data_IF_553200466900
#
_entry.id   IF_553200466900
#
_cell.length_a   1.000
_cell.length_b   1.000
_cell.length_c   1.000
_cell.angle_alpha   90.00
_cell.angle_beta   90.00
_cell.angle_gamma   90.00
#
_symmetry.space_group_name_H-M   'P 1'
#
loop_
_entity.id
_entity.type
_entity.pdbx_description
1 polymer ?
2 polymer ?
3 polymer ?
4 water ?
#
# COMPACT_ATOMS: atom_id res chain seq x y z
N UNK A 1 -6.42 16.59 -10.92
CA UNK A 1 -5.62 15.88 -11.96
C UNK A 1 -6.19 14.50 -12.30
N UNK A 2 -5.30 13.54 -12.47
CA UNK A 2 -5.69 12.16 -12.80
C UNK A 2 -6.26 11.43 -11.58
N UNK A 3 -7.15 10.48 -11.85
CA UNK A 3 -7.74 9.65 -10.80
C UNK A 3 -7.74 8.18 -11.21
N UNK A 4 -7.74 7.29 -10.22
CA UNK A 4 -7.68 5.85 -10.48
C UNK A 4 -8.61 5.03 -9.60
N UNK A 5 -9.15 3.96 -10.18
CA UNK A 5 -9.86 2.92 -9.44
C UNK A 5 -9.06 1.63 -9.60
N UNK A 6 -8.69 1.01 -8.48
CA UNK A 6 -7.79 -0.15 -8.51
C UNK A 6 -8.19 -1.25 -7.54
N UNK A 7 -8.01 -2.50 -7.97
CA UNK A 7 -8.26 -3.65 -7.11
C UNK A 7 -7.01 -4.52 -6.97
N UNK A 8 -6.87 -5.14 -5.79
CA UNK A 8 -5.72 -5.97 -5.47
C UNK A 8 -6.19 -7.28 -4.86
N UNK A 9 -5.97 -8.39 -5.57
CA UNK A 9 -6.32 -9.72 -5.06
C UNK A 9 -5.08 -10.50 -4.64
N UNK A 10 -5.15 -11.15 -3.48
CA UNK A 10 -4.11 -12.09 -3.04
C UNK A 10 -4.74 -13.40 -2.57
N UNK A 11 -4.22 -14.52 -3.06
CA UNK A 11 -4.61 -15.84 -2.60
C UNK A 11 -3.38 -16.63 -2.14
N UNK A 12 -3.45 -17.20 -0.94
CA UNK A 12 -2.35 -17.98 -0.36
C UNK A 12 -2.85 -19.36 0.02
N UNK A 13 -2.27 -20.40 -0.58
CA UNK A 13 -2.69 -21.77 -0.29
C UNK A 13 -2.31 -22.16 1.14
N UNK A 14 -3.07 -23.10 1.70
CA UNK A 14 -2.90 -23.56 3.07
C UNK A 14 -2.87 -25.09 3.05
N UNK A 15 -1.69 -25.69 2.77
CA UNK A 15 -1.57 -27.14 2.60
C UNK A 15 -2.08 -27.94 3.79
N UNK A 16 -3.03 -28.83 3.52
CA UNK A 16 -3.56 -29.76 4.52
C UNK A 16 -4.56 -29.19 5.51
N UNK A 17 -5.00 -27.94 5.30
CA UNK A 17 -5.85 -27.26 6.27
C UNK A 17 -7.14 -26.68 5.69
N UNK A 18 -7.32 -26.81 4.38
CA UNK A 18 -8.56 -26.35 3.75
C UNK A 18 -8.31 -25.38 2.61
N UNK A 19 -9.32 -24.57 2.31
CA UNK A 19 -9.30 -23.66 1.19
C UNK A 19 -8.27 -22.54 1.38
N UNK A 20 -7.77 -21.96 0.27
CA UNK A 20 -6.80 -20.86 0.36
C UNK A 20 -7.38 -19.63 1.04
N UNK A 21 -6.52 -18.86 1.69
CA UNK A 21 -6.89 -17.55 2.21
C UNK A 21 -6.91 -16.57 1.03
N UNK A 22 -8.05 -15.88 0.84
CA UNK A 22 -8.19 -14.91 -0.26
C UNK A 22 -8.50 -13.51 0.30
N UNK A 23 -7.71 -12.53 -0.12
CA UNK A 23 -7.92 -11.13 0.25
C UNK A 23 -8.13 -10.27 -1.00
N UNK A 24 -9.17 -9.44 -0.96
CA UNK A 24 -9.40 -8.44 -2.01
C UNK A 24 -9.53 -7.05 -1.38
N UNK A 25 -8.81 -6.09 -1.93
CA UNK A 25 -8.92 -4.68 -1.49
C UNK A 25 -9.07 -3.74 -2.68
N UNK A 26 -9.95 -2.75 -2.53
CA UNK A 26 -10.22 -1.76 -3.59
C UNK A 26 -9.86 -0.35 -3.19
N UNK A 27 -9.28 0.39 -4.13
CA UNK A 27 -8.81 1.75 -3.89
C UNK A 27 -9.34 2.75 -4.92
N UNK A 28 -9.78 3.91 -4.44
CA UNK A 28 -9.95 5.07 -5.30
C UNK A 28 -8.80 6.02 -4.95
N UNK A 29 -7.91 6.24 -5.92
CA UNK A 29 -6.64 6.96 -5.71
C UNK A 29 -5.86 6.30 -4.57
N UNK A 30 -5.52 7.06 -3.52
CA UNK A 30 -4.80 6.49 -2.37
C UNK A 30 -5.72 5.99 -1.26
N UNK A 31 -7.03 6.17 -1.45
CA UNK A 31 -8.02 5.82 -0.42
C UNK A 31 -8.61 4.44 -0.66
N UNK A 32 -8.46 3.57 0.34
CA UNK A 32 -9.12 2.27 0.33
C UNK A 32 -10.60 2.44 0.65
N UNK A 33 -11.45 1.70 -0.05
CA UNK A 33 -12.90 1.86 0.14
C UNK A 33 -13.69 0.56 0.30
N UNK A 34 -13.16 -0.55 -0.21
CA UNK A 34 -13.77 -1.87 0.00
C UNK A 34 -12.75 -2.94 0.39
N UNK A 35 -13.24 -4.01 1.03
CA UNK A 35 -12.41 -5.13 1.45
C UNK A 35 -13.20 -6.42 1.33
N UNK A 36 -12.47 -7.54 1.19
CA UNK A 36 -13.03 -8.87 1.37
C UNK A 36 -11.95 -9.78 1.93
N UNK A 37 -12.32 -10.56 2.95
CA UNK A 37 -11.43 -11.56 3.52
C UNK A 37 -12.21 -12.87 3.60
N UNK A 38 -11.67 -13.91 2.98
CA UNK A 38 -12.33 -15.22 2.94
C UNK A 38 -12.46 -15.85 4.33
N UNK A 39 -11.65 -15.40 5.28
CA UNK A 39 -11.64 -16.01 6.61
C UNK A 39 -12.76 -15.50 7.52
N UNK A 40 -13.96 -16.03 7.29
CA UNK A 40 -15.15 -15.75 8.08
C UNK A 40 -16.20 -16.80 7.73
N UNK A 41 -17.13 -17.10 8.67
CA UNK A 41 -18.16 -18.10 8.37
C UNK A 41 -19.03 -17.73 7.17
N UNK A 42 -19.46 -16.47 7.09
CA UNK A 42 -20.22 -15.99 5.95
C UNK A 42 -19.67 -14.64 5.46
N UNK A 43 -18.56 -14.68 4.70
CA UNK A 43 -17.83 -13.46 4.35
C UNK A 43 -18.52 -12.64 3.27
N UNK A 44 -18.44 -11.32 3.42
CA UNK A 44 -19.12 -10.37 2.54
C UNK A 44 -18.14 -9.28 2.11
N UNK A 45 -18.42 -8.63 0.99
CA UNK A 45 -17.71 -7.40 0.67
C UNK A 45 -18.14 -6.33 1.66
N UNK A 46 -17.18 -5.52 2.12
CA UNK A 46 -17.41 -4.55 3.20
C UNK A 46 -16.86 -3.18 2.87
N UNK A 47 -17.51 -2.10 3.38
CA UNK A 47 -17.00 -0.73 3.18
C UNK A 47 -15.79 -0.43 4.05
N UNK A 48 -14.89 0.40 3.54
CA UNK A 48 -13.74 0.89 4.31
C UNK A 48 -13.62 2.40 4.20
N UNK A 49 -14.61 3.02 3.55
CA UNK A 49 -14.71 4.47 3.45
C UNK A 49 -16.15 4.88 3.74
N UNK A 50 -16.34 6.04 4.42
CA UNK A 50 -17.68 6.50 4.78
C UNK A 50 -18.58 6.81 3.58
N UNK A 51 -18.00 7.25 2.48
CA UNK A 51 -18.77 7.69 1.33
C UNK A 51 -19.36 6.57 0.47
N UNK A 52 -18.89 5.34 0.68
CA UNK A 52 -19.41 4.17 -0.05
C UNK A 52 -20.49 3.43 0.74
N UNK A 53 -20.65 3.79 2.00
CA UNK A 53 -21.65 3.20 2.90
C UNK A 53 -23.07 3.37 2.33
N UNK A 54 -23.27 4.45 1.59
CA UNK A 54 -24.56 4.82 0.99
C UNK A 54 -25.15 3.74 0.09
N UNK A 55 -24.28 2.99 -0.60
CA UNK A 55 -24.71 1.95 -1.53
C UNK A 55 -25.66 0.94 -0.90
N UNK A 56 -26.75 0.64 -1.62
CA UNK A 56 -27.79 -0.24 -1.12
C UNK A 56 -27.41 -1.71 -1.16
N UNK A 57 -28.31 -2.58 -0.65
CA UNK A 57 -28.07 -4.03 -0.59
C UNK A 57 -27.76 -4.66 -1.95
N UNK A 58 -28.36 -4.12 -3.01
CA UNK A 58 -28.13 -4.58 -4.38
C UNK A 58 -26.64 -4.54 -4.73
N UNK A 59 -26.00 -3.41 -4.44
CA UNK A 59 -24.57 -3.23 -4.69
C UNK A 59 -23.74 -4.26 -3.94
N UNK A 60 -23.98 -4.38 -2.64
CA UNK A 60 -23.19 -5.25 -1.76
C UNK A 60 -23.36 -6.73 -2.06
N UNK A 61 -24.57 -7.11 -2.47
CA UNK A 61 -24.86 -8.48 -2.86
C UNK A 61 -24.15 -8.87 -4.16
N UNK A 62 -24.08 -7.93 -5.10
CA UNK A 62 -23.43 -8.15 -6.39
C UNK A 62 -21.91 -8.22 -6.26
N UNK A 63 -21.33 -7.31 -5.48
CA UNK A 63 -19.89 -7.31 -5.22
C UNK A 63 -19.48 -8.58 -4.47
N UNK A 64 -20.27 -8.94 -3.47
CA UNK A 64 -20.05 -10.17 -2.70
C UNK A 64 -20.10 -11.41 -3.59
N UNK A 65 -21.12 -11.49 -4.44
CA UNK A 65 -21.26 -12.61 -5.38
C UNK A 65 -20.07 -12.72 -6.33
N UNK A 66 -19.61 -11.59 -6.86
CA UNK A 66 -18.47 -11.56 -7.77
C UNK A 66 -17.16 -11.94 -7.08
N UNK A 67 -16.94 -11.42 -5.87
CA UNK A 67 -15.69 -11.67 -5.15
C UNK A 67 -15.59 -13.12 -4.65
N UNK A 68 -16.73 -13.69 -4.26
CA UNK A 68 -16.77 -15.08 -3.80
C UNK A 68 -16.51 -16.04 -4.95
N UNK A 69 -17.05 -15.73 -6.13
CA UNK A 69 -16.76 -16.51 -7.32
C UNK A 69 -15.30 -16.38 -7.75
N UNK A 70 -14.75 -15.18 -7.59
CA UNK A 70 -13.33 -14.92 -7.89
C UNK A 70 -12.43 -15.70 -6.94
N UNK A 71 -12.80 -15.74 -5.66
CA UNK A 71 -12.06 -16.51 -4.66
C UNK A 71 -12.01 -17.99 -5.05
N UNK A 72 -13.12 -18.51 -5.56
CA UNK A 72 -13.18 -19.90 -6.00
C UNK A 72 -12.32 -20.17 -7.24
N UNK A 73 -12.28 -19.23 -8.19
CA UNK A 73 -11.45 -19.41 -9.37
C UNK A 73 -9.96 -19.35 -9.02
N UNK A 74 -9.62 -18.51 -8.04
CA UNK A 74 -8.24 -18.41 -7.56
C UNK A 74 -7.83 -19.69 -6.82
N UNK A 75 -8.79 -20.36 -6.20
CA UNK A 75 -8.55 -21.67 -5.60
C UNK A 75 -8.24 -22.73 -6.66
N UNK A 76 -9.01 -22.76 -7.75
CA UNK A 76 -8.74 -23.72 -8.83
C UNK A 76 -7.43 -23.39 -9.55
N UNK A 77 -7.13 -22.09 -9.69
CA UNK A 77 -5.90 -21.61 -10.31
C UNK A 77 -4.64 -22.09 -9.57
N UNK A 78 -4.66 -22.02 -8.25
CA UNK A 78 -3.55 -22.53 -7.43
C UNK A 78 -3.34 -24.02 -7.67
N UNK A 79 -4.44 -24.79 -7.69
CA UNK A 79 -4.38 -26.21 -8.02
C UNK A 79 -3.85 -26.46 -9.43
N UNK A 80 -4.34 -25.70 -10.39
CA UNK A 80 -3.90 -25.82 -11.78
C UNK A 80 -2.38 -25.63 -11.92
N UNK A 81 -1.86 -24.60 -11.25
CA UNK A 81 -0.43 -24.27 -11.35
C UNK A 81 0.48 -25.29 -10.67
N UNK A 82 -0.03 -25.99 -9.65
CA UNK A 82 0.70 -27.13 -9.08
C UNK A 82 0.97 -28.19 -10.15
N UNK A 83 0.00 -28.35 -11.06
CA UNK A 83 0.15 -29.27 -12.19
C UNK A 83 1.09 -28.73 -13.27
N UNK A 84 0.91 -27.45 -13.63
CA UNK A 84 1.76 -26.80 -14.64
C UNK A 84 3.24 -26.85 -14.24
N UNK A 85 3.53 -26.55 -12.98
CA UNK A 85 4.90 -26.45 -12.50
C UNK A 85 5.42 -27.75 -11.87
N UNK A 86 4.56 -28.78 -11.87
CA UNK A 86 4.87 -30.08 -11.25
C UNK A 86 5.42 -29.90 -9.83
N UNK A 87 4.60 -29.29 -8.98
CA UNK A 87 4.99 -28.95 -7.62
C UNK A 87 4.19 -29.74 -6.60
N UNK A 88 4.79 -29.96 -5.43
CA UNK A 88 4.12 -30.65 -4.34
C UNK A 88 2.99 -29.85 -3.71
N UNK A 89 1.91 -30.54 -3.38
CA UNK A 89 0.77 -29.95 -2.71
C UNK A 89 1.12 -29.44 -1.31
N UNK A 90 2.09 -30.09 -0.68
CA UNK A 90 2.51 -29.78 0.68
C UNK A 90 3.08 -28.38 0.89
N UNK A 91 3.67 -27.78 -0.16
CA UNK A 91 4.26 -26.45 -0.02
C UNK A 91 3.25 -25.37 -0.34
N UNK A 92 3.26 -24.29 0.44
CA UNK A 92 2.35 -23.17 0.21
C UNK A 92 2.76 -22.35 -1.00
N UNK A 93 1.78 -21.90 -1.78
CA UNK A 93 2.05 -21.02 -2.91
C UNK A 93 1.06 -19.85 -2.92
N UNK A 94 1.36 -18.84 -3.72
CA UNK A 94 0.51 -17.65 -3.77
C UNK A 94 0.37 -17.06 -5.16
N UNK A 95 -0.78 -16.44 -5.40
CA UNK A 95 -1.06 -15.73 -6.65
C UNK A 95 -1.68 -14.37 -6.37
N UNK A 96 -1.25 -13.37 -7.13
CA UNK A 96 -1.79 -12.03 -6.99
C UNK A 96 -2.33 -11.54 -8.32
N UNK A 97 -3.29 -10.62 -8.24
CA UNK A 97 -3.78 -9.91 -9.40
C UNK A 97 -4.05 -8.47 -9.00
N UNK A 98 -3.60 -7.55 -9.82
CA UNK A 98 -3.99 -6.16 -9.68
C UNK A 98 -4.43 -5.62 -11.03
N UNK A 99 -5.51 -4.85 -11.01
CA UNK A 99 -6.05 -4.23 -12.22
C UNK A 99 -6.70 -2.91 -11.88
N UNK A 100 -6.93 -2.09 -12.91
CA UNK A 100 -7.58 -0.81 -12.71
C UNK A 100 -7.62 0.11 -13.92
N UNK A 101 -8.16 1.31 -13.71
CA UNK A 101 -8.27 2.31 -14.75
C UNK A 101 -7.78 3.67 -14.25
N UNK A 102 -7.01 4.36 -15.09
CA UNK A 102 -6.61 5.74 -14.82
C UNK A 102 -7.39 6.66 -15.76
N UNK A 103 -7.99 7.72 -15.20
CA UNK A 103 -8.78 8.65 -15.98
C UNK A 103 -8.25 10.09 -15.93
N UNK A 104 -8.64 10.87 -16.93
CA UNK A 104 -8.31 12.29 -17.00
C UNK A 104 -9.27 13.10 -16.13
N UNK A 105 -8.89 14.36 -15.78
CA UNK A 105 -9.73 15.21 -14.91
C UNK A 105 -11.20 15.33 -15.35
N UNK A 106 -11.46 15.23 -16.66
CA UNK A 106 -12.83 15.31 -17.18
C UNK A 106 -13.59 13.98 -17.13
N UNK A 107 -12.87 12.90 -16.81
CA UNK A 107 -13.49 11.58 -16.65
C UNK A 107 -13.09 10.55 -17.71
N UNK A 108 -12.53 11.02 -18.82
CA UNK A 108 -12.15 10.15 -19.94
C UNK A 108 -10.98 9.23 -19.58
N UNK A 109 -10.99 8.02 -20.14
CA UNK A 109 -9.96 7.01 -19.87
C UNK A 109 -8.59 7.44 -20.39
N UNK A 110 -7.55 7.17 -19.59
CA UNK A 110 -6.17 7.37 -20.00
C UNK A 110 -5.49 6.03 -20.27
N UNK A 111 -5.63 5.09 -19.33
CA UNK A 111 -5.12 3.74 -19.49
C UNK A 111 -5.82 2.71 -18.62
N UNK A 112 -5.92 1.48 -19.13
CA UNK A 112 -6.41 0.33 -18.39
C UNK A 112 -5.31 -0.69 -18.22
N UNK A 113 -5.35 -1.46 -17.14
CA UNK A 113 -4.30 -2.43 -16.85
C UNK A 113 -4.81 -3.65 -16.07
N UNK A 114 -4.12 -4.77 -16.27
CA UNK A 114 -4.39 -6.02 -15.58
C UNK A 114 -3.14 -6.90 -15.64
N UNK A 115 -2.73 -7.43 -14.48
CA UNK A 115 -1.54 -8.28 -14.39
C UNK A 115 -1.73 -9.39 -13.36
N UNK A 116 -1.15 -10.56 -13.64
CA UNK A 116 -1.20 -11.71 -12.74
C UNK A 116 0.19 -12.20 -12.36
N UNK A 117 0.32 -12.71 -11.14
CA UNK A 117 1.59 -13.22 -10.63
C UNK A 117 1.50 -14.69 -10.24
N UNK A 118 2.66 -15.29 -9.99
CA UNK A 118 2.76 -16.57 -9.27
C UNK A 118 4.02 -16.52 -8.42
N UNK A 119 3.86 -16.74 -7.12
CA UNK A 119 4.98 -16.76 -6.16
C UNK A 119 5.91 -15.54 -6.26
N UNK A 120 5.32 -14.36 -6.41
CA UNK A 120 6.09 -13.10 -6.41
C UNK A 120 6.73 -12.70 -7.72
N UNK A 121 6.51 -13.50 -8.77
CA UNK A 121 7.04 -13.19 -10.10
C UNK A 121 5.90 -12.96 -11.07
N UNK A 122 6.14 -12.12 -12.08
CA UNK A 122 5.21 -11.94 -13.19
C UNK A 122 4.80 -13.30 -13.75
N UNK A 123 3.50 -13.49 -13.97
CA UNK A 123 3.00 -14.69 -14.61
C UNK A 123 2.46 -14.36 -16.00
N UNK A 124 1.37 -13.60 -16.03
CA UNK A 124 0.80 -13.13 -17.29
C UNK A 124 0.24 -11.71 -17.10
N UNK A 125 0.28 -10.91 -18.16
CA UNK A 125 -0.23 -9.55 -18.10
C UNK A 125 -0.97 -9.17 -19.39
N UNK A 126 -2.07 -8.44 -19.22
CA UNK A 126 -2.78 -7.88 -20.37
C UNK A 126 -1.96 -6.74 -20.95
N UNK A 127 -1.80 -6.74 -22.27
CA UNK A 127 -1.02 -5.70 -22.95
C UNK A 127 -1.73 -4.35 -22.98
N UNK A 128 -0.98 -3.31 -23.31
CA UNK A 128 -1.49 -1.93 -23.37
C UNK A 128 -2.72 -1.79 -24.26
N UNK A 129 -2.74 -2.53 -25.37
CA UNK A 129 -3.86 -2.48 -26.33
C UNK A 129 -5.16 -3.07 -25.79
N UNK A 130 -5.05 -3.82 -24.69
CA UNK A 130 -6.17 -4.52 -24.06
C UNK A 130 -6.79 -5.54 -25.02
N UNK A 131 -5.95 -6.15 -25.85
CA UNK A 131 -6.38 -7.12 -26.86
C UNK A 131 -5.48 -8.35 -26.90
N UNK A 132 -4.31 -8.25 -26.25
CA UNK A 132 -3.32 -9.33 -26.27
C UNK A 132 -2.65 -9.54 -24.90
N UNK A 133 -1.93 -10.65 -24.78
CA UNK A 133 -1.31 -11.04 -23.50
C UNK A 133 0.19 -11.27 -23.62
N UNK A 134 0.92 -10.95 -22.56
CA UNK A 134 2.34 -11.28 -22.45
C UNK A 134 2.54 -12.35 -21.37
N UNK A 135 3.08 -13.50 -21.79
CA UNK A 135 3.31 -14.63 -20.89
C UNK A 135 4.77 -14.72 -20.49
N UNK A 136 5.03 -14.92 -19.21
CA UNK A 136 6.39 -14.85 -18.67
C UNK A 136 7.18 -16.15 -18.73
N UNK A 137 6.48 -17.28 -18.77
CA UNK A 137 7.12 -18.59 -18.90
C UNK A 137 6.21 -19.58 -19.64
N UNK A 138 6.68 -20.82 -19.80
CA UNK A 138 5.95 -21.83 -20.58
C UNK A 138 4.62 -22.23 -19.94
N UNK A 139 4.55 -22.20 -18.61
CA UNK A 139 3.30 -22.44 -17.91
C UNK A 139 2.27 -21.35 -18.22
N UNK A 140 2.73 -20.10 -18.22
CA UNK A 140 1.88 -18.95 -18.51
C UNK A 140 1.42 -18.92 -19.96
N UNK A 141 2.18 -19.58 -20.83
CA UNK A 141 1.82 -19.71 -22.24
C UNK A 141 0.60 -20.63 -22.45
N UNK A 142 0.45 -21.61 -21.56
CA UNK A 142 -0.76 -22.45 -21.54
C UNK A 142 -1.98 -21.58 -21.21
N UNK A 143 -1.86 -20.80 -20.13
CA UNK A 143 -2.90 -19.84 -19.74
C UNK A 143 -3.23 -18.87 -20.87
N UNK A 144 -2.18 -18.33 -21.51
CA UNK A 144 -2.32 -17.38 -22.60
C UNK A 144 -3.17 -17.91 -23.75
N UNK A 145 -2.85 -19.11 -24.22
CA UNK A 145 -3.60 -19.76 -25.29
C UNK A 145 -5.05 -20.02 -24.88
N UNK A 146 -5.24 -20.42 -23.62
CA UNK A 146 -6.57 -20.66 -23.06
C UNK A 146 -7.41 -19.38 -23.03
N UNK A 147 -6.80 -18.29 -22.59
CA UNK A 147 -7.49 -17.00 -22.49
C UNK A 147 -7.74 -16.35 -23.84
N UNK A 148 -6.88 -16.64 -24.81
CA UNK A 148 -7.08 -16.20 -26.20
C UNK A 148 -8.29 -16.89 -26.81
N UNK A 149 -8.41 -18.20 -26.57
CA UNK A 149 -9.52 -19.00 -27.07
C UNK A 149 -10.84 -18.57 -26.44
N UNK A 150 -10.78 -18.21 -25.15
CA UNK A 150 -11.98 -17.83 -24.40
C UNK A 150 -12.44 -16.39 -24.65
N UNK A 151 -11.60 -15.60 -25.34
CA UNK A 151 -11.90 -14.19 -25.59
C UNK A 151 -11.85 -13.35 -24.32
N UNK A 152 -10.87 -13.64 -23.48
CA UNK A 152 -10.75 -13.02 -22.16
C UNK A 152 -10.41 -11.54 -22.25
N UNK A 153 -9.54 -11.18 -23.19
CA UNK A 153 -9.09 -9.80 -23.36
C UNK A 153 -10.24 -8.84 -23.70
N UNK A 154 -11.21 -9.30 -24.47
CA UNK A 154 -12.39 -8.51 -24.81
C UNK A 154 -13.23 -8.18 -23.57
N UNK A 155 -13.40 -9.15 -22.68
CA UNK A 155 -14.14 -8.94 -21.43
C UNK A 155 -13.44 -7.93 -20.52
N UNK A 156 -12.11 -8.00 -20.46
CA UNK A 156 -11.32 -7.03 -19.71
C UNK A 156 -11.41 -5.63 -20.32
N UNK A 157 -11.31 -5.57 -21.65
CA UNK A 157 -11.44 -4.30 -22.38
C UNK A 157 -12.80 -3.66 -22.13
N UNK A 158 -13.86 -4.47 -22.21
CA UNK A 158 -15.21 -4.02 -21.90
C UNK A 158 -15.32 -3.45 -20.48
N UNK A 159 -14.75 -4.16 -19.50
CA UNK A 159 -14.80 -3.73 -18.11
C UNK A 159 -13.99 -2.44 -17.87
N UNK A 160 -12.77 -2.40 -18.40
CA UNK A 160 -11.85 -1.28 -18.14
C UNK A 160 -12.28 0.03 -18.82
N UNK A 161 -12.81 -0.06 -20.04
CA UNK A 161 -13.31 1.11 -20.77
C UNK A 161 -14.71 1.52 -20.31
N UNK A 162 -15.47 0.54 -19.82
CA UNK A 162 -16.86 0.77 -19.44
C UNK A 162 -17.05 0.91 -17.93
N UNK A 163 -17.38 -0.22 -17.29
CA UNK A 163 -17.69 -0.26 -15.87
C UNK A 163 -16.67 0.47 -14.99
N UNK A 164 -15.38 0.27 -15.25
CA UNK A 164 -14.32 0.86 -14.42
C UNK A 164 -14.38 2.39 -14.40
N UNK A 165 -14.45 3.00 -15.57
CA UNK A 165 -14.45 4.46 -15.65
C UNK A 165 -15.75 5.07 -15.09
N UNK A 166 -16.88 4.45 -15.42
CA UNK A 166 -18.20 4.92 -14.99
C UNK A 166 -18.33 4.89 -13.47
N UNK A 167 -17.90 3.79 -12.86
CA UNK A 167 -18.02 3.66 -11.42
C UNK A 167 -17.01 4.51 -10.64
N UNK A 168 -15.83 4.73 -11.22
CA UNK A 168 -14.85 5.65 -10.65
C UNK A 168 -15.43 7.06 -10.54
N UNK A 169 -16.10 7.51 -11.60
CA UNK A 169 -16.78 8.80 -11.63
C UNK A 169 -17.86 8.89 -10.56
N UNK A 170 -18.61 7.80 -10.37
CA UNK A 170 -19.63 7.72 -9.32
C UNK A 170 -19.01 7.78 -7.93
N UNK A 171 -17.89 7.07 -7.75
CA UNK A 171 -17.18 7.08 -6.47
C UNK A 171 -16.62 8.45 -6.12
N UNK A 172 -16.02 9.11 -7.11
CA UNK A 172 -15.46 10.45 -6.92
C UNK A 172 -16.52 11.48 -6.52
N UNK A 173 -17.72 11.35 -7.09
CA UNK A 173 -18.83 12.23 -6.76
C UNK A 173 -19.41 11.90 -5.39
N UNK A 174 -19.51 10.61 -5.08
CA UNK A 174 -19.98 10.13 -3.77
C UNK A 174 -19.10 10.63 -2.63
N UNK A 175 -17.79 10.68 -2.86
CA UNK A 175 -16.84 11.10 -1.84
C UNK A 175 -16.05 12.34 -2.20
N UNK A 176 -16.69 13.27 -2.92
CA UNK A 176 -16.06 14.52 -3.36
C UNK A 176 -15.54 15.38 -2.21
N UNK A 177 -16.16 15.24 -1.04
CA UNK A 177 -15.81 16.01 0.14
C UNK A 177 -14.47 15.61 0.73
N UNK A 178 -13.97 14.42 0.36
CA UNK A 178 -12.71 13.91 0.87
C UNK A 178 -11.72 13.61 -0.26
N UNK A 179 -12.19 12.95 -1.32
CA UNK A 179 -11.33 12.50 -2.41
C UNK A 179 -10.82 13.64 -3.30
N UNK A 180 -11.65 14.66 -3.49
CA UNK A 180 -11.34 15.71 -4.46
C UNK A 180 -10.63 16.93 -3.85
N UNK A 181 -10.63 17.03 -2.52
CA UNK A 181 -9.90 18.12 -1.86
C UNK A 181 -8.57 17.66 -1.27
N UNK A 182 -7.50 18.26 -1.77
CA UNK A 182 -6.16 17.95 -1.31
C UNK A 182 -5.93 18.52 0.10
N UNK A 183 -5.28 17.73 0.95
CA UNK A 183 -4.93 18.15 2.30
C UNK A 183 -3.45 18.51 2.32
N UNK A 184 -3.16 19.78 2.61
CA UNK A 184 -1.80 20.30 2.64
C UNK A 184 -1.00 19.70 3.81
N UNK A 185 0.32 19.55 3.64
CA UNK A 185 1.11 19.04 4.76
C UNK A 185 1.36 20.12 5.81
N UNK A 186 1.40 19.70 7.08
CA UNK A 186 1.91 20.55 8.15
C UNK A 186 3.41 20.35 8.18
N UNK A 187 4.15 21.44 8.06
CA UNK A 187 5.61 21.36 7.90
C UNK A 187 6.37 22.08 9.01
N UNK A 188 7.52 21.50 9.38
CA UNK A 188 8.40 22.06 10.40
C UNK A 188 9.83 21.54 10.24
N UNK A 189 10.80 22.33 10.72
CA UNK A 189 12.19 21.88 10.81
C UNK A 189 12.56 21.69 12.27
N UNK A 190 13.03 20.50 12.62
CA UNK A 190 13.47 20.22 13.99
C UNK A 190 14.99 20.06 14.03
N UNK A 191 15.57 20.39 15.19
CA UNK A 191 17.03 20.35 15.39
C UNK A 191 17.40 19.32 16.44
N UNK A 192 18.36 18.46 16.12
CA UNK A 192 18.79 17.40 17.04
C UNK A 192 20.32 17.30 17.07
N UNK A 193 20.95 17.94 18.07
CA UNK A 193 22.41 17.87 18.23
C UNK A 193 22.93 16.44 18.31
N UNK A 194 24.02 16.16 17.61
CA UNK A 194 24.73 14.89 17.71
C UNK A 194 25.89 15.08 18.68
N UNK A 195 26.53 16.23 18.58
CA UNK A 195 27.65 16.61 19.43
C UNK A 195 27.76 18.13 19.42
N UNK A 196 28.81 18.67 20.04
CA UNK A 196 29.08 20.11 20.00
C UNK A 196 29.44 20.59 18.60
N UNK A 197 29.71 19.64 17.70
CA UNK A 197 30.21 19.95 16.35
C UNK A 197 29.20 19.69 15.23
N UNK A 198 28.32 18.73 15.45
CA UNK A 198 27.37 18.29 14.42
C UNK A 198 25.91 18.32 14.91
N UNK A 199 25.00 18.56 13.97
CA UNK A 199 23.59 18.72 14.28
C UNK A 199 22.74 18.14 13.14
N UNK A 200 21.68 17.41 13.49
CA UNK A 200 20.73 16.92 12.50
C UNK A 200 19.56 17.88 12.37
N UNK A 201 19.28 18.31 11.14
CA UNK A 201 18.09 19.10 10.84
C UNK A 201 17.13 18.21 10.08
N UNK A 202 15.95 17.98 10.66
CA UNK A 202 14.94 17.12 10.04
C UNK A 202 13.75 17.95 9.58
N UNK A 203 13.42 17.85 8.31
CA UNK A 203 12.30 18.58 7.74
C UNK A 203 11.07 17.66 7.65
N UNK A 204 10.02 18.00 8.41
CA UNK A 204 8.81 17.17 8.51
C UNK A 204 7.67 17.65 7.61
N UNK A 205 6.99 16.68 7.00
CA UNK A 205 5.72 16.93 6.31
C UNK A 205 4.68 15.96 6.85
N UNK A 206 3.67 16.48 7.54
CA UNK A 206 2.69 15.63 8.22
C UNK A 206 1.25 15.91 7.82
N UNK A 207 0.44 14.85 7.81
CA UNK A 207 -1.01 14.93 7.63
C UNK A 207 -1.49 15.33 6.25
N UNK A 208 -0.79 14.89 5.21
CA UNK A 208 -1.12 15.29 3.85
C UNK A 208 -1.81 14.21 3.02
N UNK A 209 -2.57 14.67 2.02
CA UNK A 209 -3.24 13.81 1.04
C UNK A 209 -3.38 14.61 -0.26
N UNK A 210 -3.07 14.01 -1.42
CA UNK A 210 -2.65 12.62 -1.55
C UNK A 210 -1.16 12.39 -1.19
N UNK A 211 -0.71 11.14 -1.36
CA UNK A 211 0.63 10.74 -0.89
C UNK A 211 1.80 11.40 -1.62
N UNK A 212 1.60 11.75 -2.88
CA UNK A 212 2.66 12.32 -3.71
C UNK A 212 3.15 13.65 -3.11
N UNK A 213 4.47 13.75 -2.92
CA UNK A 213 5.09 14.93 -2.33
C UNK A 213 6.57 15.04 -2.74
N UNK A 214 7.14 16.24 -2.65
CA UNK A 214 8.56 16.44 -2.91
C UNK A 214 9.20 17.24 -1.79
N UNK A 215 10.20 16.62 -1.15
CA UNK A 215 11.01 17.28 -0.12
C UNK A 215 12.45 17.39 -0.62
N UNK A 216 12.99 18.61 -0.57
CA UNK A 216 14.36 18.87 -1.01
C UNK A 216 15.07 19.82 -0.06
N UNK A 217 16.37 19.63 0.09
CA UNK A 217 17.19 20.52 0.90
C UNK A 217 18.09 21.38 0.02
N UNK A 218 18.32 22.62 0.45
CA UNK A 218 19.30 23.48 -0.17
C UNK A 218 20.28 24.01 0.87
N UNK A 219 21.52 24.21 0.45
CA UNK A 219 22.52 24.89 1.27
C UNK A 219 23.14 26.00 0.42
N UNK A 220 23.17 27.20 1.00
CA UNK A 220 23.64 28.41 0.31
C UNK A 220 22.93 28.63 -1.04
N UNK A 221 21.65 28.27 -1.09
CA UNK A 221 20.86 28.38 -2.30
C UNK A 221 21.24 27.39 -3.41
N UNK A 222 21.91 26.31 -3.03
CA UNK A 222 22.33 25.27 -3.96
C UNK A 222 21.79 23.92 -3.53
N UNK A 223 21.39 23.10 -4.50
CA UNK A 223 20.78 21.79 -4.23
C UNK A 223 21.75 20.81 -3.58
N UNK A 224 21.31 20.20 -2.47
CA UNK A 224 22.09 19.21 -1.74
C UNK A 224 21.22 18.06 -1.23
N UNK A 225 20.14 17.76 -1.95
CA UNK A 225 19.21 16.68 -1.62
C UNK A 225 19.91 15.32 -1.61
N UNK A 226 21.00 15.20 -2.37
CA UNK A 226 21.82 13.99 -2.43
C UNK A 226 22.48 13.62 -1.10
N UNK A 227 22.66 14.60 -0.23
CA UNK A 227 23.27 14.39 1.09
C UNK A 227 22.23 14.00 2.14
N UNK A 228 20.96 14.29 1.85
CA UNK A 228 19.87 14.07 2.80
C UNK A 228 19.45 12.60 2.93
N UNK A 229 18.92 12.24 4.09
CA UNK A 229 18.25 10.96 4.25
C UNK A 229 16.74 11.18 4.17
N UNK A 230 16.12 10.54 3.17
CA UNK A 230 14.68 10.61 2.95
C UNK A 230 14.01 9.29 3.26
N UNK A 231 13.05 9.30 4.19
CA UNK A 231 12.27 8.09 4.49
C UNK A 231 11.16 7.93 3.46
N UNK A 232 10.75 6.68 3.25
CA UNK A 232 9.64 6.36 2.37
C UNK A 232 8.37 6.98 2.95
N UNK A 233 7.53 7.53 2.06
CA UNK A 233 6.24 8.07 2.45
C UNK A 233 5.43 6.99 3.16
N UNK A 234 4.84 7.34 4.30
CA UNK A 234 4.23 6.37 5.19
C UNK A 234 2.84 6.83 5.61
N UNK A 235 1.92 5.86 5.85
CA UNK A 235 0.57 6.22 6.27
C UNK A 235 0.53 6.66 7.73
N UNK A 236 -0.24 7.71 8.02
CA UNK A 236 -0.41 8.20 9.37
C UNK A 236 -1.38 7.32 10.18
N UNK A 237 -2.28 6.65 9.47
CA UNK A 237 -3.27 5.76 10.10
C UNK A 237 -4.69 6.28 10.01
N UNK A 238 -4.82 7.54 9.61
CA UNK A 238 -6.12 8.20 9.53
C UNK A 238 -6.47 8.56 8.09
N UNK A 239 -5.76 7.96 7.13
CA UNK A 239 -5.98 8.24 5.71
C UNK A 239 -5.07 9.31 5.14
N UNK A 240 -4.20 9.88 5.97
CA UNK A 240 -3.19 10.84 5.51
C UNK A 240 -1.78 10.24 5.58
N UNK A 241 -0.80 10.98 5.09
CA UNK A 241 0.56 10.47 4.94
C UNK A 241 1.61 11.33 5.64
N UNK A 242 2.80 10.76 5.80
CA UNK A 242 3.92 11.43 6.44
C UNK A 242 5.19 11.20 5.62
N UNK A 243 6.10 12.17 5.69
CA UNK A 243 7.45 12.03 5.12
C UNK A 243 8.40 13.04 5.76
N UNK A 244 9.64 12.62 5.97
CA UNK A 244 10.69 13.57 6.35
C UNK A 244 11.99 13.41 5.58
N UNK A 245 12.81 14.45 5.63
CA UNK A 245 14.12 14.50 4.99
C UNK A 245 15.09 15.20 5.94
N UNK A 246 16.20 14.55 6.26
CA UNK A 246 17.16 15.08 7.23
C UNK A 246 18.58 15.22 6.69
N UNK A 247 19.26 16.27 7.15
CA UNK A 247 20.68 16.51 6.83
C UNK A 247 21.51 16.68 8.10
N UNK A 248 22.75 16.21 8.06
CA UNK A 248 23.71 16.44 9.15
C UNK A 248 24.55 17.67 8.79
N UNK A 249 24.52 18.68 9.67
CA UNK A 249 25.19 19.96 9.41
C UNK A 249 26.19 20.27 10.52
N UNK A 250 27.16 21.14 10.21
CA UNK A 250 28.09 21.61 11.24
C UNK A 250 27.35 22.57 12.16
N UNK A 251 27.59 22.44 13.46
CA UNK A 251 26.93 23.28 14.46
C UNK A 251 27.29 24.74 14.23
N UNK A 252 26.27 25.60 14.25
CA UNK A 252 26.44 27.02 13.97
C UNK A 252 26.11 27.42 12.54
N UNK A 253 25.97 26.42 11.68
CA UNK A 253 25.74 26.66 10.25
C UNK A 253 24.32 26.41 9.77
N UNK A 254 23.37 26.24 10.72
CA UNK A 254 22.00 25.86 10.37
C UNK A 254 21.20 26.85 9.53
N UNK A 255 21.50 28.15 9.65
CA UNK A 255 20.77 29.17 8.89
C UNK A 255 21.07 29.16 7.39
N UNK A 256 22.09 28.38 7.00
CA UNK A 256 22.48 28.24 5.60
C UNK A 256 21.64 27.21 4.85
N UNK A 257 20.87 26.42 5.59
CA UNK A 257 20.08 25.32 5.03
C UNK A 257 18.59 25.65 4.91
N UNK A 258 18.00 25.33 3.78
CA UNK A 258 16.56 25.50 3.57
C UNK A 258 15.92 24.22 3.06
N UNK A 259 14.79 23.85 3.66
CA UNK A 259 13.97 22.74 3.17
C UNK A 259 12.82 23.26 2.32
N UNK A 260 12.63 22.68 1.15
CA UNK A 260 11.57 23.11 0.22
C UNK A 260 10.52 22.00 0.08
N UNK A 261 9.25 22.38 0.18
CA UNK A 261 8.14 21.40 0.13
C UNK A 261 7.15 21.73 -0.99
N UNK A 262 6.94 20.76 -1.86
CA UNK A 262 5.95 20.84 -2.93
C UNK A 262 4.89 19.77 -2.76
N UNK A 263 3.63 20.20 -2.71
CA UNK A 263 2.48 19.32 -2.58
C UNK A 263 1.24 19.95 -3.22
N UNK A 264 0.41 19.11 -3.83
CA UNK A 264 -0.79 19.54 -4.55
C UNK A 264 -1.69 20.51 -3.77
N UNK A 265 -1.79 20.30 -2.46
CA UNK A 265 -2.62 21.14 -1.60
C UNK A 265 -2.14 22.56 -1.41
N UNK A 266 -0.83 22.78 -1.62
CA UNK A 266 -0.23 24.08 -1.39
C UNK A 266 -0.42 25.02 -2.58
N UNK A 267 -1.09 26.14 -2.36
CA UNK A 267 -1.21 27.19 -3.39
C UNK A 267 0.17 27.73 -3.75
N UNK A 268 1.02 27.87 -2.74
CA UNK A 268 2.43 28.21 -2.93
C UNK A 268 3.34 27.19 -2.27
N UNK A 269 4.33 26.66 -3.01
CA UNK A 269 5.36 25.79 -2.43
C UNK A 269 6.09 26.52 -1.31
N UNK A 270 6.35 25.83 -0.21
CA UNK A 270 6.93 26.48 0.97
C UNK A 270 8.41 26.17 1.17
N UNK A 271 9.16 27.19 1.57
CA UNK A 271 10.56 27.03 1.95
C UNK A 271 10.71 27.38 3.42
N UNK A 272 11.32 26.47 4.19
CA UNK A 272 11.49 26.63 5.62
C UNK A 272 12.95 26.52 6.03
N UNK A 273 13.27 27.11 7.17
CA UNK A 273 14.57 26.92 7.80
C UNK A 273 14.42 26.84 9.32
N UNK A 274 15.44 26.33 10.00
CA UNK A 274 15.45 26.23 11.46
C UNK A 274 15.33 27.60 12.11
N UNK A 275 14.36 27.72 13.02
CA UNK A 275 14.04 29.00 13.65
C UNK A 275 15.04 29.37 14.75
N UNK B 1 11.63 -18.99 -6.79
CA UNK B 1 12.05 -18.48 -5.46
C UNK B 1 12.63 -17.07 -5.57
N UNK B 2 11.75 -16.07 -5.66
CA UNK B 2 12.16 -14.66 -5.67
C UNK B 2 11.61 -13.97 -4.42
N UNK B 3 12.50 -13.71 -3.47
CA UNK B 3 12.12 -13.17 -2.16
C UNK B 3 12.71 -11.77 -1.92
N UNK B 4 12.01 -10.98 -1.13
CA UNK B 4 12.47 -9.65 -0.75
C UNK B 4 12.25 -9.46 0.75
N UNK B 5 13.25 -8.89 1.43
CA UNK B 5 13.17 -8.67 2.88
C UNK B 5 12.37 -7.40 3.20
N UNK B 6 11.68 -7.39 4.35
CA UNK B 6 10.83 -6.26 4.71
C UNK B 6 11.60 -5.03 5.17
N UNK B 7 11.12 -3.86 4.77
CA UNK B 7 11.57 -2.60 5.36
C UNK B 7 10.58 -2.25 6.46
N UNK B 8 11.07 -1.58 7.50
CA UNK B 8 10.27 -1.31 8.70
C UNK B 8 10.41 0.14 9.16
N UNK B 9 9.27 0.78 9.42
CA UNK B 9 9.27 2.10 10.07
C UNK B 9 8.36 2.10 11.30
N UNK B 10 8.86 2.66 12.40
CA UNK B 10 8.09 2.78 13.64
C UNK B 10 7.97 4.26 13.98
N UNK B 11 6.75 4.73 14.24
CA UNK B 11 6.47 6.16 14.36
C UNK B 11 5.09 6.45 14.94
N UNK B 12 4.91 7.65 15.48
CA UNK B 12 3.61 8.09 15.98
C UNK B 12 2.84 8.87 14.92
N UNK B 13 1.52 8.93 15.07
CA UNK B 13 0.67 9.67 14.13
C UNK B 13 0.91 11.18 14.24
N UNK B 14 0.90 11.69 15.46
CA UNK B 14 1.17 13.10 15.73
C UNK B 14 2.52 13.22 16.45
N UNK B 15 3.13 14.44 16.45
CA UNK B 15 4.34 14.64 17.25
C UNK B 15 4.12 14.23 18.70
N UNK B 16 5.03 13.45 19.26
CA UNK B 16 4.90 12.93 20.61
C UNK B 16 4.96 14.03 21.67
N UNK B 17 3.95 14.02 22.55
CA UNK B 17 3.95 14.87 23.74
C UNK B 17 3.67 13.98 24.94
N UNK B 18 4.62 13.95 25.87
CA UNK B 18 4.54 13.08 27.05
C UNK B 18 3.24 13.22 27.82
N UNK B 19 2.57 12.10 28.07
CA UNK B 19 1.33 12.08 28.81
C UNK B 19 0.11 12.50 28.00
N UNK B 20 0.27 12.62 26.69
CA UNK B 20 -0.85 12.93 25.80
C UNK B 20 -1.14 11.76 24.85
N UNK B 21 -2.42 11.35 24.75
CA UNK B 21 -2.81 10.21 23.91
C UNK B 21 -2.41 10.38 22.45
N UNK B 22 -2.00 9.27 21.83
CA UNK B 22 -1.46 9.28 20.47
C UNK B 22 -1.72 7.93 19.80
N UNK B 23 -1.07 7.70 18.66
CA UNK B 23 -1.26 6.47 17.90
C UNK B 23 0.10 5.98 17.41
N UNK B 24 0.42 4.73 17.73
CA UNK B 24 1.70 4.13 17.39
C UNK B 24 1.59 3.25 16.14
N UNK B 25 2.48 3.48 15.19
CA UNK B 25 2.48 2.76 13.91
C UNK B 25 3.73 1.95 13.66
N UNK B 26 3.55 0.73 13.14
CA UNK B 26 4.65 -0.03 12.58
C UNK B 26 4.32 -0.37 11.12
N UNK B 27 4.99 0.31 10.21
CA UNK B 27 4.75 0.17 8.77
C UNK B 27 5.80 -0.73 8.15
N UNK B 28 5.35 -1.84 7.56
CA UNK B 28 6.23 -2.86 7.01
C UNK B 28 5.93 -3.06 5.53
N UNK B 29 6.96 -2.94 4.69
CA UNK B 29 6.75 -2.95 3.24
C UNK B 29 7.88 -3.62 2.46
N UNK B 30 7.62 -3.88 1.18
CA UNK B 30 8.62 -4.40 0.26
C UNK B 30 8.97 -5.86 0.45
N UNK B 31 8.10 -6.62 1.09
CA UNK B 31 8.41 -8.02 1.40
C UNK B 31 7.65 -9.04 0.57
N UNK B 32 8.29 -10.19 0.38
CA UNK B 32 7.70 -11.38 -0.24
C UNK B 32 8.53 -12.57 0.25
N UNK B 33 7.90 -13.69 0.63
CA UNK B 33 6.45 -13.94 0.51
C UNK B 33 5.59 -13.27 1.59
N UNK B 34 4.24 -13.38 1.48
CA UNK B 34 3.31 -12.61 2.33
C UNK B 34 3.30 -12.94 3.82
N UNK B 35 3.49 -14.21 4.19
CA UNK B 35 3.47 -14.57 5.61
C UNK B 35 4.58 -13.85 6.39
N UNK B 36 4.21 -13.24 7.50
CA UNK B 36 5.10 -12.37 8.27
C UNK B 36 4.58 -12.19 9.70
N UNK B 37 5.49 -12.01 10.64
CA UNK B 37 5.16 -11.82 12.04
C UNK B 37 5.56 -10.40 12.46
N UNK B 38 4.57 -9.55 12.72
CA UNK B 38 4.81 -8.14 13.07
C UNK B 38 4.21 -7.83 14.44
N UNK B 39 5.05 -7.40 15.37
CA UNK B 39 4.63 -7.22 16.75
C UNK B 39 5.08 -5.87 17.33
N UNK B 40 4.11 -5.07 17.75
CA UNK B 40 4.38 -3.85 18.52
C UNK B 40 4.62 -4.19 19.98
N UNK B 41 5.63 -3.58 20.58
CA UNK B 41 6.03 -3.88 21.95
C UNK B 41 6.18 -2.65 22.85
N UNK B 42 5.78 -2.82 24.10
CA UNK B 42 5.98 -1.82 25.14
C UNK B 42 6.92 -2.42 26.19
N UNK B 43 8.09 -1.81 26.33
CA UNK B 43 9.13 -2.30 27.24
C UNK B 43 9.47 -3.79 27.01
N UNK B 44 9.63 -4.15 25.74
CA UNK B 44 9.98 -5.52 25.35
C UNK B 44 8.88 -6.55 25.51
N UNK B 45 7.64 -6.08 25.66
CA UNK B 45 6.48 -6.96 25.85
C UNK B 45 5.36 -6.61 24.88
N UNK B 46 4.77 -7.64 24.27
CA UNK B 46 3.77 -7.45 23.21
C UNK B 46 2.58 -6.60 23.62
N UNK B 47 2.28 -5.60 22.79
CA UNK B 47 1.03 -4.85 22.88
C UNK B 47 0.03 -5.51 21.95
N UNK B 48 -1.21 -5.64 22.39
CA UNK B 48 -2.28 -6.10 21.50
C UNK B 48 -2.62 -4.95 20.54
N UNK B 49 -2.55 -5.23 19.24
CA UNK B 49 -2.70 -4.21 18.21
C UNK B 49 -3.56 -4.70 17.05
N UNK B 50 -3.62 -3.90 15.99
CA UNK B 50 -4.38 -4.23 14.79
C UNK B 50 -3.51 -4.14 13.53
N UNK B 51 -3.77 -5.04 12.59
CA UNK B 51 -3.01 -5.13 11.35
C UNK B 51 -3.96 -4.98 10.15
N UNK B 52 -3.64 -4.05 9.26
CA UNK B 52 -4.48 -3.77 8.09
C UNK B 52 -4.57 -4.95 7.12
N UNK B 53 -5.56 -4.91 6.23
CA UNK B 53 -5.72 -5.92 5.19
C UNK B 53 -4.52 -5.96 4.26
N UNK B 54 -4.07 -7.17 3.95
CA UNK B 54 -2.93 -7.40 3.08
C UNK B 54 -3.11 -6.72 1.71
N UNK B 55 -2.16 -5.85 1.37
CA UNK B 55 -2.13 -5.20 0.06
C UNK B 55 -0.70 -5.17 -0.47
N UNK B 56 -0.53 -4.84 -1.74
CA UNK B 56 0.78 -4.91 -2.38
C UNK B 56 1.02 -3.80 -3.40
N UNK B 57 2.29 -3.60 -3.75
CA UNK B 57 2.67 -2.64 -4.78
C UNK B 57 2.82 -3.29 -6.15
N UNK B 58 3.11 -2.47 -7.16
CA UNK B 58 3.24 -2.89 -8.56
C UNK B 58 4.28 -3.99 -8.79
N UNK B 59 5.35 -3.99 -7.98
CA UNK B 59 6.39 -5.01 -8.07
C UNK B 59 6.01 -6.33 -7.38
N UNK B 60 4.77 -6.41 -6.88
CA UNK B 60 4.21 -7.58 -6.20
C UNK B 60 4.51 -7.66 -4.69
N UNK B 61 5.44 -6.83 -4.20
CA UNK B 61 5.81 -6.85 -2.79
C UNK B 61 4.71 -6.26 -1.91
N UNK B 62 4.49 -6.88 -0.76
CA UNK B 62 3.39 -6.53 0.14
C UNK B 62 3.73 -5.40 1.09
N UNK B 63 2.70 -4.76 1.63
CA UNK B 63 2.87 -3.81 2.72
C UNK B 63 1.77 -3.97 3.77
N UNK B 64 2.12 -3.73 5.03
CA UNK B 64 1.19 -3.86 6.15
C UNK B 64 1.39 -2.73 7.15
N UNK B 65 0.30 -2.36 7.82
CA UNK B 65 0.35 -1.39 8.90
C UNK B 65 -0.19 -2.02 10.16
N UNK B 66 0.64 -2.04 11.20
CA UNK B 66 0.24 -2.51 12.53
C UNK B 66 0.18 -1.30 13.46
N UNK B 67 -0.95 -1.12 14.12
CA UNK B 67 -1.22 0.10 14.86
C UNK B 67 -2.03 -0.13 16.12
N UNK B 68 -1.82 0.74 17.10
CA UNK B 68 -2.58 0.75 18.35
C UNK B 68 -2.47 2.14 18.96
N UNK B 69 -3.44 2.51 19.79
CA UNK B 69 -3.37 3.76 20.52
C UNK B 69 -2.36 3.63 21.66
N UNK B 70 -1.63 4.71 21.93
CA UNK B 70 -0.66 4.73 23.02
C UNK B 70 -0.50 6.15 23.58
N UNK B 71 -0.06 6.23 24.83
CA UNK B 71 0.24 7.51 25.45
C UNK B 71 1.72 7.50 25.82
N UNK B 72 2.56 8.18 25.00
CA UNK B 72 4.00 8.20 25.24
C UNK B 72 4.37 8.85 26.57
N UNK B 73 5.41 8.32 27.21
CA UNK B 73 5.93 8.88 28.46
C UNK B 73 7.44 9.04 28.38
N UNK B 74 8.04 9.63 29.40
CA UNK B 74 9.50 9.73 29.45
C UNK B 74 10.14 8.33 29.52
N UNK B 75 9.56 7.47 30.34
CA UNK B 75 10.19 6.20 30.72
C UNK B 75 9.99 5.02 29.77
N UNK B 76 8.79 4.91 29.21
CA UNK B 76 8.41 3.72 28.42
C UNK B 76 9.10 3.62 27.07
N UNK B 77 9.63 2.42 26.80
CA UNK B 77 10.28 2.10 25.54
C UNK B 77 9.28 1.43 24.61
N UNK B 78 9.20 1.91 23.38
CA UNK B 78 8.35 1.28 22.39
C UNK B 78 9.19 0.77 21.22
N UNK B 79 8.76 -0.34 20.64
CA UNK B 79 9.49 -0.97 19.56
C UNK B 79 8.55 -1.77 18.68
N UNK B 80 9.05 -2.19 17.53
CA UNK B 80 8.36 -3.13 16.66
C UNK B 80 9.29 -4.28 16.33
N UNK B 81 8.76 -5.50 16.40
CA UNK B 81 9.53 -6.69 16.08
C UNK B 81 8.94 -7.39 14.87
N UNK B 82 9.79 -7.65 13.88
CA UNK B 82 9.35 -8.25 12.62
C UNK B 82 10.12 -9.54 12.33
N UNK B 83 9.36 -10.61 12.07
CA UNK B 83 9.94 -11.89 11.67
C UNK B 83 9.49 -12.31 10.29
N UNK B 84 10.45 -12.67 9.46
CA UNK B 84 10.20 -13.05 8.07
C UNK B 84 11.22 -14.10 7.64
N UNK B 85 10.84 -14.93 6.68
CA UNK B 85 11.69 -16.01 6.18
C UNK B 85 13.04 -15.52 5.62
N UNK B 86 13.05 -14.30 5.08
CA UNK B 86 14.27 -13.69 4.53
C UNK B 86 15.27 -13.28 5.59
N UNK B 87 14.80 -13.14 6.84
CA UNK B 87 15.63 -12.63 7.93
C UNK B 87 16.30 -13.74 8.74
N UNK B 88 17.57 -13.52 9.09
CA UNK B 88 18.35 -14.47 9.88
C UNK B 88 17.94 -14.45 11.35
N UNK B 89 17.44 -13.30 11.79
CA UNK B 89 16.95 -13.10 13.15
C UNK B 89 15.81 -12.08 13.12
N UNK B 90 15.04 -11.97 14.22
CA UNK B 90 13.99 -10.94 14.26
C UNK B 90 14.56 -9.54 14.06
N UNK B 91 13.90 -8.74 13.21
CA UNK B 91 14.24 -7.34 13.01
C UNK B 91 13.55 -6.51 14.09
N UNK B 92 14.33 -5.84 14.91
CA UNK B 92 13.79 -5.02 16.00
C UNK B 92 14.12 -3.55 15.79
N UNK B 93 13.09 -2.75 15.56
CA UNK B 93 13.26 -1.31 15.37
C UNK B 93 12.63 -0.59 16.57
N UNK B 94 13.44 0.21 17.26
CA UNK B 94 12.97 0.98 18.41
C UNK B 94 12.22 2.21 17.91
N UNK B 95 11.21 2.63 18.66
CA UNK B 95 10.54 3.89 18.37
C UNK B 95 11.38 5.06 18.87
N UNK B 96 11.57 6.05 18.00
CA UNK B 96 12.28 7.27 18.35
C UNK B 96 11.37 8.44 17.99
N UNK B 97 11.00 9.24 18.99
CA UNK B 97 10.03 10.32 18.79
C UNK B 97 10.47 11.39 17.79
N UNK B 98 11.75 11.35 17.42
CA UNK B 98 12.33 12.33 16.51
C UNK B 98 12.48 11.82 15.08
N UNK B 99 11.85 10.68 14.78
CA UNK B 99 11.95 10.06 13.45
C UNK B 99 10.60 9.57 12.92
N UNK C 1 -17.01 -0.84 -8.76
CA UNK C 1 -17.36 -2.25 -9.08
C UNK C 1 -16.14 -3.02 -9.59
N UNK C 2 -16.00 -4.25 -9.11
CA UNK C 2 -14.93 -5.14 -9.57
C UNK C 2 -15.28 -5.75 -10.91
N UNK C 3 -14.28 -6.33 -11.57
CA UNK C 3 -14.51 -7.20 -12.71
C UNK C 3 -15.19 -8.47 -12.24
N UNK C 4 -15.97 -9.10 -13.11
CA UNK C 4 -16.59 -10.38 -12.82
C UNK C 4 -15.54 -11.50 -12.80
N UNK C 5 -15.93 -12.67 -12.32
CA UNK C 5 -15.02 -13.83 -12.21
C UNK C 5 -14.29 -14.11 -13.53
N UNK C 6 -12.98 -14.27 -13.45
CA UNK C 6 -12.16 -14.55 -14.62
C UNK C 6 -12.21 -16.04 -15.00
N UNK C 7 -11.81 -16.33 -16.24
CA UNK C 7 -11.60 -17.70 -16.69
C UNK C 7 -10.37 -18.27 -15.97
N UNK C 8 -10.39 -19.57 -15.68
CA UNK C 8 -9.27 -20.24 -15.03
C UNK C 8 -7.97 -20.11 -15.80
N UNK C 9 -6.86 -20.07 -15.07
CA UNK C 9 -5.52 -19.99 -15.67
C UNK C 9 -5.18 -21.25 -16.47
#
# INVERSE_FOLDING_TARGET
>A
GSHSLRYFYTAVSRPGLGEPRFIAVGYVDDTQFVRFDSDAPNPRMEPRAPWVEQEGPEYWDRETRKVKNTAQIFRVDLNTLLRYYNQSESGSHNIQRMYGCDVEPDGRLLRGYNQDSYDGKDYIALNEDLRSWTAADTAAQITGRKWEEAGEAERWRNYLQGTCVEWLAKYLDMGKETLLRAESPNTRVTRHPISDREVTLRCWALGFYPAEITLTWQRDGQDHTQDAELVETRPAGDGTFQKWAAVVVSSGEEQRYTCHVQHEGLREPITLRWE
>B
MVQHSPKVQVYSRHPAENGKPNFLNCYVSGFHPPQIDITLMKNGKKMEAEQTDLSFNRDWTFYLLVHTEFTPTVEDEYSCQVNHTTLSEPKVVKWDRDM
>C
RMANVSTGR
#
